data_IF_319878421967
#
_entry.id   IF_319878421967
#
_cell.length_a   1.000
_cell.length_b   1.000
_cell.length_c   1.000
_cell.angle_alpha   90.00
_cell.angle_beta   90.00
_cell.angle_gamma   90.00
#
_symmetry.space_group_name_H-M   'P 1'
#
loop_
_entity.id
_entity.type
_entity.pdbx_description
1 polymer ?
#
# COMPACT_ATOMS: atom_id res chain seq x y z
N UNK A 1 17.41 -0.93 15.84
CA UNK A 1 16.05 -1.57 17.26
C UNK A 1 14.64 -1.74 16.07
N UNK A 2 13.83 -1.93 16.67
CA UNK A 2 12.62 -2.23 16.01
C UNK A 2 11.80 -2.66 17.28
N UNK A 3 10.83 -1.01 16.97
CA UNK A 3 10.05 -1.37 18.32
C UNK A 3 8.08 -1.90 17.73
N UNK A 4 7.28 -2.05 18.99
CA UNK A 4 5.94 -2.31 18.98
C UNK A 4 5.14 -2.14 19.81
N UNK A 5 4.35 -1.63 19.35
CA UNK A 5 3.08 -1.13 21.16
C UNK A 5 1.99 -1.46 20.91
N UNK A 6 1.61 -2.50 22.09
CA UNK A 6 0.67 -3.33 22.70
C UNK A 6 -0.33 -2.32 23.16
N UNK A 7 -1.41 -2.62 23.38
CA UNK A 7 -2.38 -2.42 24.27
C UNK A 7 -2.79 -2.75 25.46
N UNK A 8 -2.72 -2.12 26.29
CA UNK A 8 -2.31 -3.35 27.88
C UNK A 8 -3.49 -4.32 28.23
N UNK A 9 -4.71 -3.27 27.82
CA UNK A 9 -5.69 -3.80 27.89
C UNK A 9 -6.37 -5.27 27.03
N UNK A 10 -5.88 -4.93 26.03
CA UNK A 10 -6.08 -6.21 24.92
C UNK A 10 -4.95 -7.53 24.91
N UNK A 11 -4.52 -7.17 26.06
CA UNK A 11 -3.74 -8.32 26.59
C UNK A 11 -4.65 -8.96 27.60
N UNK A 12 -4.81 -8.20 28.68
CA UNK A 12 -5.24 -8.59 29.85
C UNK A 12 -6.82 -9.19 29.98
N UNK A 13 -7.63 -8.34 28.94
CA UNK A 13 -9.23 -8.29 29.44
C UNK A 13 -9.78 -9.37 28.55
N UNK A 14 -8.66 -9.89 27.25
CA UNK A 14 -9.56 -10.51 26.68
C UNK A 14 -9.64 -12.34 27.23
N UNK A 15 -10.47 -12.72 27.53
CA UNK A 15 -10.77 -13.98 28.24
C UNK A 15 -11.30 -15.31 27.16
N UNK A 16 -11.54 -14.68 26.05
CA UNK A 16 -12.08 -16.05 25.48
C UNK A 16 -10.95 -16.05 24.44
N UNK A 17 -10.19 -17.28 24.77
CA UNK A 17 -8.95 -17.94 23.95
C UNK A 17 -9.06 -17.95 22.52
N UNK A 18 -9.83 -17.75 21.69
CA UNK A 18 -10.07 -17.68 20.22
C UNK A 18 -10.20 -16.54 20.22
N UNK A 19 -10.54 -15.75 20.62
CA UNK A 19 -10.47 -13.85 20.33
C UNK A 19 -8.59 -13.72 20.72
N UNK A 20 -8.05 -14.37 21.41
CA UNK A 20 -6.52 -13.70 22.00
C UNK A 20 -5.69 -14.87 20.76
N UNK A 21 -6.34 -16.02 20.14
CA UNK A 21 -5.21 -16.50 19.45
C UNK A 21 -5.40 -15.95 18.08
N UNK A 22 -6.37 -15.09 17.55
CA UNK A 22 -6.60 -14.29 16.82
C UNK A 22 -5.82 -12.97 16.72
N UNK A 23 -5.73 -12.06 18.40
CA UNK A 23 -5.16 -11.13 18.13
C UNK A 23 -3.65 -11.61 18.34
N UNK A 24 -3.05 -12.18 18.51
CA UNK A 24 -1.74 -13.18 18.66
C UNK A 24 -1.05 -13.04 17.18
N UNK A 25 -2.65 -14.28 16.67
CA UNK A 25 -1.86 -14.20 15.17
C UNK A 25 -1.50 -12.70 14.16
N UNK A 26 -2.48 -11.68 14.43
CA UNK A 26 -2.53 -10.36 14.02
C UNK A 26 -0.87 -9.23 14.23
N UNK A 27 -0.63 -9.75 15.53
CA UNK A 27 0.56 -9.08 16.01
C UNK A 27 1.68 -9.71 15.83
N UNK A 28 1.82 -11.25 15.63
CA UNK A 28 2.96 -12.41 15.11
C UNK A 28 3.26 -11.96 13.43
N UNK A 29 1.97 -11.72 12.74
CA UNK A 29 2.27 -11.09 11.45
C UNK A 29 2.51 -9.42 11.11
N UNK A 30 2.52 -8.97 11.83
CA UNK A 30 3.54 -7.59 11.73
C UNK A 30 4.56 -7.69 12.25
N UNK A 31 5.02 -8.59 13.54
CA UNK A 31 6.01 -8.94 13.64
C UNK A 31 7.48 -9.21 12.81
N UNK A 32 6.64 -10.14 12.14
CA UNK A 32 7.28 -10.97 11.30
C UNK A 32 7.12 -9.97 10.24
N UNK A 33 6.58 -9.12 9.61
CA UNK A 33 6.58 -7.89 8.54
C UNK A 33 7.75 -7.12 8.94
N UNK A 34 7.92 -6.52 10.07
CA UNK A 34 9.14 -5.89 10.59
C UNK A 34 10.30 -6.31 11.03
N UNK A 35 10.48 -7.36 11.31
CA UNK A 35 11.64 -8.24 11.18
C UNK A 35 12.41 -9.36 9.48
N UNK A 36 11.36 -8.22 8.44
CA UNK A 36 11.44 -8.57 7.41
C UNK A 36 11.47 -9.87 6.50
N UNK A 37 10.14 -10.38 7.50
CA UNK A 37 10.06 -11.97 7.13
C UNK A 37 8.84 -12.00 6.34
N UNK A 38 8.72 -13.01 5.36
CA UNK A 38 7.55 -12.92 4.43
C UNK A 38 6.53 -14.00 5.29
N UNK A 39 5.07 -13.05 5.06
CA UNK A 39 3.78 -13.91 5.87
C UNK A 39 2.87 -14.77 4.81
N UNK A 40 2.72 -14.11 3.41
CA UNK A 40 2.27 -14.88 2.76
C UNK A 40 3.06 -14.34 1.30
N UNK A 41 3.04 -15.32 -0.13
CA UNK A 41 3.35 -15.13 -1.41
C UNK A 41 1.83 -14.86 -1.71
N UNK A 42 1.90 -14.07 -2.79
CA UNK A 42 0.91 -13.72 -3.78
C UNK A 42 1.56 -14.87 -5.17
N UNK A 43 0.48 -15.55 -5.51
CA UNK A 43 1.38 -15.98 -6.98
C UNK A 43 0.81 -14.77 -8.41
N UNK A 44 1.21 -14.62 -8.21
CA UNK A 44 1.00 -13.11 -9.12
C UNK A 44 0.14 -13.69 -10.37
N UNK A 45 -0.55 -12.90 -10.59
CA UNK A 45 -1.74 -13.05 -11.47
C UNK A 45 -0.76 -13.63 -13.42
N UNK A 46 -2.08 -14.35 -14.06
CA UNK A 46 -1.14 -14.58 -15.08
C UNK A 46 -1.27 -13.45 -16.18
N UNK A 47 -2.16 -12.57 -16.22
CA UNK A 47 -2.20 -11.29 -16.30
C UNK A 47 -1.03 -10.35 -16.58
N UNK A 48 -0.51 -10.50 -15.46
CA UNK A 48 1.03 -9.65 -15.11
C UNK A 48 1.76 -10.26 -16.09
N UNK A 49 1.62 -11.56 -16.44
CA UNK A 49 2.92 -12.58 -16.85
C UNK A 49 2.52 -12.24 -18.75
N UNK A 50 3.76 -10.99 -19.19
CA UNK A 50 3.10 -10.88 -20.51
C UNK A 50 3.74 -12.03 -21.04
N UNK A 51 3.28 -12.45 -22.40
CA UNK A 51 4.18 -14.00 -23.07
C UNK A 51 5.10 -13.36 -23.72
N UNK A 52 5.12 -11.48 -24.01
CA UNK A 52 5.96 -10.78 -24.90
C UNK A 52 7.19 -10.00 -24.05
N UNK A 53 7.00 -9.85 -22.85
CA UNK A 53 7.67 -8.73 -22.54
C UNK A 53 9.15 -9.47 -21.89
N UNK A 54 9.91 -9.28 -22.19
CA UNK A 54 11.56 -9.73 -21.95
C UNK A 54 11.66 -9.53 -20.44
N UNK A 55 10.77 -8.72 -19.94
CA UNK A 55 11.48 -8.91 -18.00
C UNK A 55 9.84 -9.03 -17.32
N UNK A 56 9.71 -9.92 -16.65
CA UNK A 56 8.91 -10.02 -15.48
C UNK A 56 9.13 -9.30 -14.40
N UNK A 57 10.04 -8.19 -14.42
CA UNK A 57 10.68 -7.39 -13.17
C UNK A 57 9.91 -6.09 -13.85
N UNK A 58 8.82 -5.92 -12.63
CA UNK A 58 7.84 -4.58 -12.60
C UNK A 58 8.19 -4.09 -11.19
N UNK A 59 8.03 -2.96 -10.39
CA UNK A 59 7.92 -2.47 -9.28
C UNK A 59 6.85 -1.76 -8.77
N UNK A 60 6.18 -1.82 -8.04
CA UNK A 60 5.20 -1.30 -7.28
C UNK A 60 5.82 0.02 -6.87
N UNK A 61 4.97 1.24 -6.83
CA UNK A 61 4.91 2.12 -6.02
C UNK A 61 3.61 2.42 -5.39
N UNK A 62 3.43 3.21 -3.81
CA UNK A 62 2.10 3.75 -3.18
C UNK A 62 3.04 4.79 -2.82
N UNK A 63 1.44 5.36 -3.15
CA UNK A 63 1.62 6.95 -2.77
C UNK A 63 0.60 7.33 -1.96
N UNK A 64 0.63 7.74 -0.73
CA UNK A 64 -0.73 8.78 0.22
C UNK A 64 0.09 10.34 0.27
N UNK A 65 -0.93 11.00 0.18
CA UNK A 65 -0.85 12.43 0.78
C UNK A 65 -2.28 12.49 1.74
N UNK A 66 -1.21 12.98 3.07
CA UNK A 66 -2.25 13.29 4.52
C UNK A 66 -2.65 15.06 4.55
N UNK A 67 -3.46 15.26 3.97
CA UNK A 67 -3.79 16.70 4.28
C UNK A 67 -4.21 16.96 5.77
N UNK A 68 -3.96 17.73 6.86
CA UNK A 68 -4.25 18.38 8.16
C UNK A 68 -5.51 19.09 8.05
N UNK A 69 -6.53 18.97 8.32
CA UNK A 69 -7.40 20.34 8.23
C UNK A 69 -7.28 20.53 9.58
N UNK A 70 -7.36 21.48 10.37
CA UNK A 70 -8.01 22.79 10.97
C UNK A 70 -7.06 23.67 11.13
N UNK A 71 -7.36 24.88 11.06
CA UNK A 71 -7.13 25.89 11.86
C UNK A 71 -5.52 26.86 12.07
N UNK A 72 -4.68 26.05 11.67
CA UNK A 72 -3.14 25.98 11.41
C UNK A 72 -2.72 25.72 10.20
N UNK A 73 -2.06 26.48 9.41
CA UNK A 73 -0.82 26.51 8.63
C UNK A 73 0.01 25.82 8.83
N UNK A 74 0.07 24.35 8.66
CA UNK A 74 0.68 22.95 8.27
C UNK A 74 0.93 22.30 7.12
N UNK A 75 2.05 22.04 6.67
CA UNK A 75 2.22 21.29 5.26
C UNK A 75 1.29 19.97 5.29
N UNK A 76 1.23 19.66 4.13
CA UNK A 76 0.64 17.78 4.20
C UNK A 76 1.74 17.30 4.00
N UNK A 77 1.74 16.05 4.86
CA UNK A 77 3.00 14.84 4.76
C UNK A 77 2.21 14.13 3.59
N UNK A 78 3.90 13.80 2.59
CA UNK A 78 3.29 12.86 1.36
C UNK A 78 4.33 11.70 1.49
N UNK A 79 3.84 10.52 1.41
CA UNK A 79 4.84 9.39 2.07
C UNK A 79 4.53 8.22 0.87
N UNK A 80 5.74 8.12 0.40
CA UNK A 80 5.92 7.32 -0.53
C UNK A 80 6.41 5.77 -0.40
N UNK A 81 5.88 4.75 -0.74
CA UNK A 81 6.46 3.10 -0.75
C UNK A 81 6.76 2.70 -1.99
N UNK A 82 7.67 2.18 -1.99
CA UNK A 82 8.20 1.34 -3.55
C UNK A 82 8.45 -0.40 -2.57
N UNK A 83 8.06 -1.23 -4.09
CA UNK A 83 8.45 -2.55 -3.58
C UNK A 83 9.83 -2.86 -3.50
N UNK A 84 10.38 -3.71 -2.89
CA UNK A 84 12.06 -3.69 -2.52
C UNK A 84 12.69 -5.18 -2.71
N UNK A 85 11.67 -6.28 -2.97
CA UNK A 85 12.20 -7.22 -3.07
C UNK A 85 11.22 -7.97 -4.49
N UNK A 86 11.45 -8.78 -5.02
CA UNK A 86 10.71 -9.96 -6.04
C UNK A 86 9.63 -10.09 -5.73
N UNK A 87 9.45 -11.10 -3.97
CA UNK A 87 8.66 -11.50 -3.83
C UNK A 87 7.42 -10.76 -3.70
N UNK A 88 7.46 -9.46 -3.67
CA UNK A 88 6.17 -8.21 -3.83
C UNK A 88 5.95 -8.29 -2.24
N UNK A 89 6.58 -8.30 -1.32
CA UNK A 89 6.15 -8.20 0.15
C UNK A 89 6.97 -7.20 0.82
N UNK A 90 8.11 -7.13 0.42
CA UNK A 90 8.81 -5.79 1.25
C UNK A 90 8.81 -4.36 0.68
N UNK A 91 8.26 -3.42 1.31
CA UNK A 91 8.35 -2.49 0.90
C UNK A 91 9.15 -0.94 1.78
N UNK A 92 10.22 -0.31 0.83
CA UNK A 92 10.74 0.71 1.74
C UNK A 92 10.06 2.05 1.32
N UNK A 93 10.10 2.87 2.72
CA UNK A 93 9.33 3.94 2.83
C UNK A 93 10.08 5.03 2.92
N UNK A 94 9.77 6.54 1.92
CA UNK A 94 9.97 7.63 2.16
C UNK A 94 9.42 8.66 2.53
N UNK A 95 9.48 9.93 3.82
CA UNK A 95 8.18 10.69 4.14
C UNK A 95 9.20 11.57 3.49
N UNK A 96 8.25 12.85 2.88
CA UNK A 96 8.21 14.23 1.97
C UNK A 96 7.85 15.31 3.02
N UNK A 97 8.30 16.36 3.12
CA UNK A 97 7.30 17.53 3.87
C UNK A 97 7.23 18.21 2.29
N UNK A 98 5.49 18.71 2.20
CA UNK A 98 5.43 20.24 1.72
C UNK A 98 4.30 19.38 0.05
N UNK A 99 3.54 18.70 0.05
CA UNK A 99 2.57 18.52 -1.20
C UNK A 99 0.68 18.37 -1.16
N UNK A 100 0.76 19.74 -1.78
CA UNK A 100 -0.52 19.77 -2.31
C UNK A 100 -1.17 18.47 -3.21
N UNK A 101 -1.81 17.65 -3.44
CA UNK A 101 -2.14 16.59 -3.97
C UNK A 101 -2.20 16.91 -5.38
N UNK A 102 -2.35 17.87 -6.49
CA UNK A 102 -2.25 18.39 -7.87
C UNK A 102 -0.88 18.46 -8.25
N UNK A 103 -0.04 18.93 -7.02
CA UNK A 103 1.80 19.56 -7.27
C UNK A 103 2.60 17.98 -7.37
N UNK A 104 1.46 17.41 -5.95
CA UNK A 104 2.32 15.88 -6.22
C UNK A 104 2.05 15.12 -7.14
N UNK A 105 1.11 15.04 -8.22
CA UNK A 105 1.15 14.29 -9.26
C UNK A 105 1.90 14.70 -10.02
N UNK A 106 2.00 16.13 -10.26
CA UNK A 106 3.18 16.80 -11.01
C UNK A 106 4.37 16.65 -11.14
N UNK A 107 4.98 16.50 -10.15
CA UNK A 107 6.16 17.11 -9.89
C UNK A 107 6.94 15.16 -9.59
N UNK A 108 5.86 14.26 -8.90
CA UNK A 108 6.76 12.89 -8.06
C UNK A 108 6.32 12.70 -10.08
N UNK A 109 5.69 12.59 -10.35
CA UNK A 109 5.91 11.59 -11.81
C UNK A 109 6.92 12.17 -12.73
N UNK A 110 7.01 13.25 -12.51
CA UNK A 110 8.55 14.31 -13.43
C UNK A 110 9.78 13.64 -12.64
N UNK A 111 9.62 13.71 -10.68
CA UNK A 111 10.45 13.27 -10.34
C UNK A 111 10.88 11.22 -10.43
N UNK A 112 10.07 10.74 -10.88
CA UNK A 112 10.49 9.27 -10.87
C UNK A 112 11.16 9.18 -12.17
N UNK A 113 10.25 10.03 -13.84
CA UNK A 113 10.75 9.57 -14.74
C UNK A 113 12.31 10.36 -14.91
N UNK A 114 12.66 11.73 -13.85
CA UNK A 114 14.06 11.62 -13.81
C UNK A 114 15.11 11.20 -13.36
N UNK A 115 14.11 10.90 -12.63
CA UNK A 115 15.52 9.38 -11.63
C UNK A 115 15.33 8.61 -12.83
N UNK A 116 14.69 7.79 -13.32
CA UNK A 116 14.82 6.57 -14.50
C UNK A 116 16.02 7.36 -14.84
N UNK A 117 15.76 8.72 -15.93
CA UNK A 117 16.70 8.61 -17.01
C UNK A 117 18.02 9.03 -16.41
N UNK A 118 17.78 9.40 -14.88
CA UNK A 118 19.38 9.04 -14.58
C UNK A 118 20.29 8.05 -14.33
N UNK A 119 19.37 7.07 -13.76
CA UNK A 119 19.22 5.51 -13.81
C UNK A 119 20.00 4.67 -14.61
N UNK A 120 18.83 4.75 -15.91
CA UNK A 120 18.98 3.62 -17.22
C UNK A 120 19.20 4.47 -18.45
N UNK A 121 19.42 6.19 -18.51
CA UNK A 121 19.57 6.66 -19.44
C UNK A 121 18.16 6.88 -20.72
N UNK A 122 18.58 7.55 -22.01
CA UNK A 122 17.01 7.93 -22.30
C UNK A 122 16.68 6.61 -23.17
N UNK A 123 17.73 5.74 -23.33
CA UNK A 123 16.84 4.44 -24.38
C UNK A 123 16.37 3.08 -23.82
N UNK A 124 16.21 3.16 -22.08
CA UNK A 124 15.95 2.14 -21.55
C UNK A 124 14.89 2.32 -20.40
N UNK A 125 14.33 3.65 -20.89
CA UNK A 125 13.28 4.05 -19.68
C UNK A 125 12.15 3.15 -19.60
N UNK A 126 11.94 2.39 -17.98
CA UNK A 126 10.63 1.83 -18.14
C UNK A 126 9.47 2.12 -18.29
N UNK A 127 8.56 1.43 -19.04
CA UNK A 127 7.40 1.83 -18.82
C UNK A 127 6.64 2.05 -17.38
N UNK A 128 5.86 3.32 -17.34
CA UNK A 128 5.40 4.13 -16.21
C UNK A 128 3.79 3.96 -16.54
N UNK A 129 3.20 3.21 -15.75
CA UNK A 129 1.83 3.03 -15.04
C UNK A 129 1.26 4.28 -14.25
N UNK A 130 0.39 4.89 -14.53
CA UNK A 130 -0.02 5.51 -13.01
C UNK A 130 -1.55 5.85 -13.15
N UNK A 131 -1.58 5.05 -11.88
CA UNK A 131 -2.95 4.78 -11.23
C UNK A 131 -3.87 5.48 -10.46
N UNK A 132 -4.65 6.25 -10.55
CA UNK A 132 -5.60 7.03 -9.19
C UNK A 132 -6.56 6.51 -8.66
N UNK A 133 -5.76 5.70 -7.16
CA UNK A 133 -6.69 5.23 -6.46
C UNK A 133 -7.94 6.15 -5.84
N UNK A 134 -9.50 6.10 -5.79
CA UNK A 134 -10.36 7.31 -4.63
C UNK A 134 -10.80 6.22 -4.14
N UNK A 135 -10.61 6.25 -2.32
CA UNK A 135 -11.47 5.47 -1.32
C UNK A 135 -12.37 6.10 -1.02
N UNK A 136 -12.48 7.48 -0.77
CA UNK A 136 -13.69 7.87 -0.15
C UNK A 136 -14.70 8.66 -1.63
N UNK A 137 -15.60 8.54 -1.81
CA UNK A 137 -15.99 8.70 -2.92
C UNK A 137 -18.03 8.81 -2.52
N UNK A 138 -18.80 9.39 -3.25
CA UNK A 138 -20.10 9.49 -3.12
C UNK A 138 -21.00 7.88 -4.57
N UNK A 139 -20.19 7.58 -5.05
CA UNK A 139 -20.92 6.25 -5.67
C UNK A 139 -20.75 5.24 -5.07
N UNK A 140 -21.60 4.46 -4.59
CA UNK A 140 -22.09 3.48 -3.69
C UNK A 140 -22.92 2.03 -4.72
N UNK A 141 -22.44 0.68 -4.58
CA UNK A 141 -22.93 0.10 -5.49
C UNK A 141 -23.55 -1.15 -4.62
N UNK A 142 -25.24 -1.47 -4.78
CA UNK A 142 -25.77 -2.16 -4.24
C UNK A 142 -26.46 -3.89 -5.19
N UNK A 143 -26.63 -4.69 -4.58
CA UNK A 143 -26.90 -5.68 -5.04
C UNK A 143 -28.36 -5.97 -5.40
N UNK A 144 -28.45 -6.16 -6.52
CA UNK A 144 -30.19 -7.18 -6.85
C UNK A 144 -30.51 -8.23 -6.39
N UNK A 145 -29.96 -8.94 -6.42
CA UNK A 145 -30.25 -10.15 -5.56
C UNK A 145 -29.45 -10.84 -4.68
N UNK A 146 -30.09 -11.66 -3.85
CA UNK A 146 -30.03 -11.86 -2.30
C UNK A 146 -28.19 -12.29 -2.19
N UNK A 147 -27.17 -12.65 -2.82
CA UNK A 147 -25.46 -12.46 -2.85
C UNK A 147 -25.00 -11.30 -1.89
N UNK A 148 -25.42 -11.12 -0.89
CA UNK A 148 -24.37 -9.96 -0.16
C UNK A 148 -24.00 -10.77 0.90
N UNK A 149 -22.91 -9.92 1.45
CA UNK A 149 -22.03 -10.26 2.46
C UNK A 149 -23.22 -10.23 3.45
N UNK A 150 -22.83 -10.38 4.98
CA UNK A 150 -23.24 -10.41 6.28
C UNK A 150 -23.46 -8.90 6.81
N UNK A 151 -22.89 -8.05 5.78
CA UNK A 151 -23.00 -6.36 6.33
C UNK A 151 -24.00 -6.13 5.17
N UNK A 152 -24.87 -6.63 3.97
CA UNK A 152 -25.61 -6.55 3.27
C UNK A 152 -24.75 -5.81 2.44
N UNK A 153 -23.43 -5.94 1.75
CA UNK A 153 -22.63 -4.79 0.85
C UNK A 153 -22.14 -6.25 -0.27
N UNK A 154 -21.92 -5.73 -1.63
CA UNK A 154 -21.43 -6.43 -2.77
C UNK A 154 -20.69 -7.43 -1.96
N UNK A 155 -20.07 -8.44 -2.83
CA UNK A 155 -19.00 -9.58 -2.52
C UNK A 155 -17.81 -8.59 -3.07
N UNK A 156 -16.73 -8.59 -2.15
CA UNK A 156 -15.27 -8.44 -2.73
C UNK A 156 -15.10 -8.69 -4.14
N UNK A 157 -14.61 -8.25 -5.18
CA UNK A 157 -14.17 -8.50 -6.35
C UNK A 157 -12.38 -8.48 -6.50
#
# INVERSE_FOLDING_TARGET
MVTHCIRFDQLVSNSDPREMDMYIQNLVEKFNARLRGVNQLVSLMPALKSPSARSDIFMFFGIDCTHITCSQVRPSIVAVVGLKDSTNTQYAALGLDDGSFEKVLDNELRAIQRACQELYGHNQLPQICFVVVKKRHHTRFFTWNKQSNQANNIQPG
#
